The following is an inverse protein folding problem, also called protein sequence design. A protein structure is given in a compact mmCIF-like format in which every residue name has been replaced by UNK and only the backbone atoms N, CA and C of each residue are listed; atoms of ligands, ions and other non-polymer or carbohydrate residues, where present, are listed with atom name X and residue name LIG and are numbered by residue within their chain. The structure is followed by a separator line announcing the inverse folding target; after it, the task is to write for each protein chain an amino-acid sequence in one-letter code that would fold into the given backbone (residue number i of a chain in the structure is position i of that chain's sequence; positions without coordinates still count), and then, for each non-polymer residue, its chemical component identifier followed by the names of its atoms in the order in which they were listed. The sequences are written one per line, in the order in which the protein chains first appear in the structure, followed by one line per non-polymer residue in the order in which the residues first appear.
data_IF_423408487475
#
_entry.id   IF_423408487475
#
_cell.length_a   1.000
_cell.length_b   1.000
_cell.length_c   1.000
_cell.angle_alpha   90.00
_cell.angle_beta   90.00
_cell.angle_gamma   90.00
#
_symmetry.space_group_name_H-M   'P 1'
#
loop_
_entity.id
_entity.type
_entity.pdbx_description
1 polymer ?
#
# COMPACT_ATOMS: atom_id res chain seq x y z
N UNK A 1 1.47 8.46 2.49
CA UNK A 1 0.93 8.66 1.09
C UNK A 1 -0.84 8.82 1.26
N UNK A 2 -1.34 9.84 0.93
CA UNK A 2 -2.53 10.16 0.87
C UNK A 2 -3.27 10.68 -0.20
N UNK A 3 -4.60 9.81 -0.89
CA UNK A 3 -4.98 9.87 -2.11
C UNK A 3 -6.37 10.25 -2.16
N UNK A 4 -7.02 11.11 -3.07
CA UNK A 4 -8.25 11.21 -3.44
C UNK A 4 -8.75 10.17 -4.05
N UNK A 5 -9.60 9.10 -3.74
CA UNK A 5 -10.67 8.30 -4.48
C UNK A 5 -12.16 8.73 -5.35
N UNK A 6 -11.48 7.86 -6.48
CA UNK A 6 -12.44 9.01 -7.54
C UNK A 6 -13.58 7.71 -7.88
N UNK A 7 -13.87 6.57 -7.61
CA UNK A 7 -14.14 5.27 -8.01
C UNK A 7 -14.31 4.77 -6.36
N UNK A 8 -15.23 4.96 -5.60
CA UNK A 8 -15.14 4.23 -4.30
C UNK A 8 -16.15 2.92 -4.74
N UNK A 9 -16.74 3.09 -5.37
CA UNK A 9 -18.11 1.81 -5.37
C UNK A 9 -16.74 0.59 -5.58
N UNK A 10 -15.47 0.63 -5.88
CA UNK A 10 -14.68 -0.12 -6.64
C UNK A 10 -13.99 -0.77 -5.34
N UNK A 11 -14.26 -0.57 -4.15
CA UNK A 11 -13.07 -0.20 -2.56
C UNK A 11 -14.64 -1.38 -1.83
N UNK A 12 -14.87 -3.22 -2.21
CA UNK A 12 -15.42 -3.92 -1.78
C UNK A 12 -14.80 -5.04 -0.87
N UNK A 13 -15.25 -4.99 0.33
CA UNK A 13 -14.66 -6.11 1.37
C UNK A 13 -14.78 -7.67 0.34
N UNK A 14 -13.72 -8.37 0.86
CA UNK A 14 -14.10 -9.66 0.25
C UNK A 14 -13.90 -10.26 -1.25
N UNK A 15 -13.52 -8.98 -1.86
CA UNK A 15 -13.28 -8.52 -3.61
C UNK A 15 -11.26 -8.47 -3.87
N UNK A 16 -11.45 -8.14 -5.72
CA UNK A 16 -10.48 -8.09 -5.42
C UNK A 16 -10.59 -6.78 -6.58
N UNK A 17 -10.12 -5.79 -6.06
CA UNK A 17 -9.45 -4.51 -7.20
C UNK A 17 -8.72 -5.04 -8.03
N UNK A 18 -9.88 -4.21 -8.83
CA UNK A 18 -9.03 -5.02 -10.24
C UNK A 18 -8.69 -6.64 -10.48
N UNK A 19 -9.60 -7.00 -10.34
CA UNK A 19 -9.02 -8.73 -10.10
C UNK A 19 -7.88 -8.78 -9.80
N UNK A 20 -7.07 -8.24 -8.70
CA UNK A 20 -5.68 -8.40 -8.90
C UNK A 20 -5.63 -8.12 -7.18
N UNK A 21 -5.67 -7.45 -6.33
CA UNK A 21 -5.52 -7.09 -5.22
C UNK A 21 -6.85 -7.15 -4.24
N UNK A 22 -6.63 -8.10 -3.36
CA UNK A 22 -7.37 -8.91 -2.12
C UNK A 22 -7.63 -7.49 -1.43
N UNK A 23 -8.68 -7.49 -1.64
CA UNK A 23 -9.88 -6.38 -0.38
C UNK A 23 -10.09 -7.22 0.74
N UNK A 24 -9.64 -6.37 2.25
CA UNK A 24 -10.41 -7.01 3.58
C UNK A 24 -11.27 -5.69 4.41
N UNK A 25 -11.69 -5.81 4.87
CA UNK A 25 -12.38 -5.20 5.40
C UNK A 25 -11.46 -4.75 7.68
N UNK A 26 -11.06 -3.40 7.45
CA UNK A 26 -10.94 -3.52 9.02
C UNK A 26 -11.44 -2.65 9.92
N UNK A 27 -12.21 -3.33 10.97
CA UNK A 27 -13.07 -2.61 11.51
C UNK A 27 -12.41 -2.10 13.45
N UNK A 28 -11.64 -2.50 12.99
CA UNK A 28 -10.54 -1.55 13.90
C UNK A 28 -9.83 -0.42 13.71
N UNK A 29 -10.11 0.24 12.28
CA UNK A 29 -9.99 1.57 11.94
C UNK A 29 -10.98 2.32 12.64
N UNK A 30 -11.23 3.49 13.01
CA UNK A 30 -12.38 4.51 12.41
C UNK A 30 -12.22 5.71 11.95
N UNK A 31 -12.99 6.05 11.02
CA UNK A 31 -14.18 4.78 10.19
C UNK A 31 -13.57 3.88 9.86
N UNK A 32 -14.23 2.67 9.22
CA UNK A 32 -13.84 1.50 8.49
C UNK A 32 -13.21 1.85 7.27
N UNK A 33 -11.84 1.01 7.56
CA UNK A 33 -11.20 1.05 6.16
C UNK A 33 -11.46 0.12 5.48
N UNK A 34 -11.46 -0.51 4.04
CA UNK A 34 -11.23 -1.43 3.06
C UNK A 34 -10.12 -1.23 2.89
N UNK A 35 -8.81 -2.10 3.04
CA UNK A 35 -8.14 -2.46 3.09
C UNK A 35 -7.08 -3.58 1.82
N UNK A 36 -5.92 -3.42 1.76
CA UNK A 36 -5.25 -4.34 0.95
C UNK A 36 -3.42 -4.14 1.31
N UNK A 37 -3.03 -5.52 2.02
CA UNK A 37 -1.54 -5.50 2.26
C UNK A 37 -0.76 -6.50 1.76
N UNK A 38 0.58 -6.48 1.38
CA UNK A 38 1.43 -7.27 0.96
C UNK A 38 2.75 -7.10 1.80
N UNK A 39 3.37 -8.49 2.40
CA UNK A 39 4.35 -8.06 2.82
C UNK A 39 5.74 -8.89 1.73
N UNK A 40 6.99 -9.07 1.64
CA UNK A 40 7.98 -8.43 1.30
C UNK A 40 9.23 -8.84 2.39
N UNK A 41 9.57 -10.13 1.51
CA UNK A 41 11.24 -10.95 2.44
C UNK A 41 10.80 -12.26 2.24
N UNK A 42 11.75 -13.11 2.87
CA UNK A 42 11.32 -14.62 2.53
C UNK A 42 10.45 -15.12 4.12
N UNK A 43 10.15 -16.33 4.06
CA UNK A 43 9.52 -16.63 5.76
C UNK A 43 10.17 -16.52 6.52
N UNK A 44 11.79 -16.77 6.16
CA UNK A 44 12.60 -16.56 7.40
C UNK A 44 12.23 -14.86 8.14
N UNK A 45 12.14 -13.80 6.64
CA UNK A 45 11.90 -12.21 7.11
C UNK A 45 10.55 -11.98 7.75
N UNK A 46 9.92 -12.72 7.65
CA UNK A 46 8.45 -12.93 8.23
C UNK A 46 8.41 -13.36 9.43
N UNK A 47 9.42 -14.60 9.86
CA UNK A 47 9.52 -15.16 11.38
C UNK A 47 10.41 -14.07 12.01
N UNK A 48 11.01 -13.52 11.31
CA UNK A 48 12.21 -12.73 12.91
C UNK A 48 11.99 -11.52 12.40
N UNK A 49 10.75 -10.86 11.77
CA UNK A 49 10.55 -9.28 11.44
C UNK A 49 11.54 -8.79 10.88
N UNK A 50 12.23 -9.04 9.75
CA UNK A 50 12.94 -7.87 9.11
C UNK A 50 12.51 -8.30 7.73
N UNK A 51 11.16 -8.69 7.30
CA UNK A 51 10.17 -8.07 6.53
C UNK A 51 9.74 -7.02 6.33
N UNK A 52 9.45 -5.88 4.89
CA UNK A 52 8.84 -5.05 4.83
C UNK A 52 7.49 -5.23 4.23
N UNK A 53 6.68 -4.34 4.94
CA UNK A 53 5.05 -4.43 4.61
C UNK A 53 4.65 -2.75 3.88
N UNK A 54 3.72 -3.11 2.74
CA UNK A 54 2.89 -2.39 1.85
C UNK A 54 1.39 -2.68 2.84
N UNK A 55 0.79 -1.52 3.08
CA UNK A 55 -0.52 -1.50 3.51
C UNK A 55 -1.36 0.17 2.81
N UNK A 56 -2.47 -0.63 2.20
CA UNK A 56 -3.41 0.67 1.78
C UNK A 56 -4.82 0.13 2.58
N UNK A 57 -5.37 1.35 3.12
CA UNK A 57 -6.66 1.46 3.80
C UNK A 57 -7.42 2.74 2.95
N UNK A 58 -8.94 2.13 1.94
CA UNK A 58 -9.45 3.08 1.80
C UNK A 58 -10.50 3.56 3.06
N UNK A 59 -10.71 4.62 3.28
CA UNK A 59 -11.65 5.37 4.64
C UNK A 59 -12.73 5.29 3.43
N UNK A 60 -13.89 4.63 4.37
CA UNK A 60 -15.44 4.41 3.39
C UNK A 60 -16.09 5.96 3.73
N UNK A 61 -15.79 6.59 4.49
CA UNK A 61 -16.54 7.89 4.94
C UNK A 61 -15.93 9.16 4.17
N UNK A 62 -14.74 9.45 4.21
CA UNK A 62 -13.69 10.80 3.67
C UNK A 62 -13.36 10.12 2.30
N UNK A 63 -13.36 9.27 1.64
CA UNK A 63 -13.23 8.83 0.66
C UNK A 63 -12.00 9.06 0.30
N UNK A 64 -10.72 8.95 1.41
CA UNK A 64 -9.30 8.54 1.12
C UNK A 64 -8.97 7.36 1.33
N UNK A 65 -7.62 7.25 0.02
CA UNK A 65 -6.59 5.92 0.14
C UNK A 65 -5.42 6.44 1.04
N UNK A 66 -5.16 6.03 1.96
CA UNK A 66 -3.99 6.12 2.86
C UNK A 66 -3.08 4.75 2.26
N UNK A 67 -1.72 5.11 1.99
CA UNK A 67 -0.52 4.04 1.33
C UNK A 67 0.30 4.57 2.52
N UNK A 68 0.79 3.11 3.04
CA UNK A 68 2.00 3.09 3.82
C UNK A 68 2.91 2.04 3.86
N UNK A 69 4.00 2.39 3.75
CA UNK A 69 5.25 0.97 3.92
C UNK A 69 5.80 0.76 5.38
N UNK A 70 6.15 -0.12 5.94
CA UNK A 70 6.94 -0.47 7.04
C UNK A 70 7.73 -0.97 6.96
N UNK A 71 8.67 -0.97 7.53
CA UNK A 71 9.77 -2.12 8.12
C UNK A 71 9.59 -3.06 8.87
N UNK A 72 10.62 -4.05 9.36
CA UNK A 72 11.09 -4.85 10.22
C UNK A 72 9.55 -5.50 11.13
N UNK A 73 8.82 -6.05 10.46
CA UNK A 73 7.26 -6.73 10.42
C UNK A 73 6.40 -5.58 10.99
N UNK A 74 6.35 -4.33 10.24
CA UNK A 74 5.74 -3.41 10.40
C UNK A 74 6.04 -2.57 11.32
N UNK A 75 7.12 -2.24 12.08
CA UNK A 75 7.30 -1.51 13.40
C UNK A 75 7.99 -0.53 13.32
N UNK A 76 8.77 0.08 12.16
CA UNK A 76 8.96 1.12 11.91
C UNK A 76 8.61 1.56 10.08
N UNK A 77 8.10 2.94 10.10
CA UNK A 77 7.50 3.23 9.00
C UNK A 77 8.70 3.78 7.98
N UNK A 78 8.40 3.43 6.89
CA UNK A 78 9.56 4.49 6.59
C UNK A 78 9.19 5.10 5.30
N UNK A 79 10.36 5.96 4.65
CA UNK A 79 9.68 7.10 3.65
C UNK A 79 10.67 6.54 2.53
N UNK A 80 9.66 7.24 1.07
CA UNK A 80 11.18 7.09 -0.20
C UNK A 80 10.75 7.94 -1.19
N UNK A 81 11.50 7.95 -2.03
CA UNK A 81 10.83 8.58 -3.39
C UNK A 81 11.01 7.40 -4.40
N UNK A 82 11.23 8.31 -6.08
CA UNK A 82 11.25 7.43 -7.28
C UNK A 82 12.94 7.28 -7.30
N UNK A 83 13.84 8.15 -7.09
CA UNK A 83 14.84 8.16 -6.55
C UNK A 83 15.84 7.19 -5.74
N UNK A 84 15.14 7.14 -4.69
CA UNK A 84 15.49 5.71 -3.48
C UNK A 84 15.65 4.77 -4.59
N UNK A 85 14.92 3.93 -5.53
CA UNK A 85 15.26 2.93 -6.31
C UNK A 85 16.68 3.26 -7.31
N UNK A 86 17.65 4.19 -6.71
CA UNK A 86 18.68 4.55 -7.52
C UNK A 86 20.05 4.44 -7.10
N UNK A 87 19.37 4.44 -5.06
CA UNK A 87 20.50 4.15 -4.01
C UNK A 87 21.26 2.75 -4.49
N UNK A 88 22.68 2.97 -4.26
CA UNK A 88 23.52 2.01 -4.68
C UNK A 88 23.53 1.05 -2.86
N UNK A 89 23.11 -0.13 -2.85
CA UNK A 89 22.76 -0.67 -1.90
C UNK A 89 21.55 -0.92 -1.09
N UNK A 90 20.85 -0.14 -2.04
CA UNK A 90 19.28 -0.76 -1.77
C UNK A 90 19.10 -2.12 -1.38
N UNK A 91 18.36 -2.88 -0.25
CA UNK A 91 18.30 -4.24 -0.35
C UNK A 91 17.45 -4.52 -1.17
N UNK A 92 17.46 -5.56 -1.63
CA UNK A 92 15.81 -6.45 -2.61
C UNK A 92 14.98 -6.17 -1.67
N UNK A 93 14.34 -6.07 -0.39
CA UNK A 93 13.27 -6.31 0.27
C UNK A 93 12.46 -4.79 0.09
N UNK A 94 13.57 -3.97 0.48
CA UNK A 94 13.28 -2.41 0.09
C UNK A 94 12.81 -2.27 -1.35
N UNK A 95 13.40 -2.65 -2.08
CA UNK A 95 13.41 -2.35 -3.37
C UNK A 95 12.07 -2.86 -4.20
N UNK A 96 11.86 -4.39 -3.89
CA UNK A 96 10.75 -5.24 -4.17
C UNK A 96 9.34 -3.80 -3.56
N UNK A 97 9.47 -3.39 -2.06
CA UNK A 97 8.55 -3.26 -1.99
C UNK A 97 8.30 -1.80 -2.51
N UNK A 98 9.02 -0.78 -3.02
CA UNK A 98 9.21 0.74 -3.19
C UNK A 98 8.62 0.60 -4.57
N UNK A 99 9.39 -0.64 -5.54
CA UNK A 99 8.42 -0.80 -6.75
C UNK A 99 7.38 -1.32 -7.03
N UNK A 100 6.79 -2.13 -6.06
CA UNK A 100 5.18 -2.56 -6.02
C UNK A 100 4.41 -1.61 -5.27
N UNK A 101 4.46 -0.35 -4.29
CA UNK A 101 3.84 0.61 -4.64
C UNK A 101 3.72 1.32 -5.22
N UNK A 102 4.91 1.96 -6.03
CA UNK A 102 4.79 2.77 -7.22
C UNK A 102 3.54 1.89 -8.55
N UNK A 103 4.07 0.86 -8.55
CA UNK A 103 3.20 0.21 -9.62
C UNK A 103 1.67 0.39 -8.99
N UNK A 104 1.65 0.02 -7.71
CA UNK A 104 -0.03 -0.10 -7.35
C UNK A 104 -0.43 1.11 -7.52
N UNK A 105 0.21 2.62 -7.24
CA UNK A 105 -0.20 3.63 -7.24
C UNK A 105 -0.35 4.33 -8.93
N UNK A 106 0.74 3.73 -9.37
CA UNK A 106 0.21 4.10 -10.96
C UNK A 106 -0.73 3.54 -11.46
N UNK A 107 -1.09 2.16 -11.31
CA UNK A 107 -2.32 1.35 -11.93
C UNK A 107 -3.29 2.02 -11.40
N UNK A 108 -3.46 2.69 -10.27
CA UNK A 108 -4.99 2.95 -9.95
C UNK A 108 -4.90 4.32 -10.35
N UNK A 109 -3.86 5.31 -10.52
CA UNK A 109 -3.82 6.61 -11.34
C UNK A 109 -4.50 6.71 -13.00
N UNK A 110 -3.51 5.60 -13.52
CA UNK A 110 -4.26 5.25 -14.80
C UNK A 110 -5.43 4.83 -15.41
N UNK A 111 -5.73 4.26 -13.87
CA UNK A 111 -7.52 3.67 -14.45
C UNK A 111 -8.23 4.81 -13.75
N UNK A 112 -8.41 5.85 -13.21
CA UNK A 112 -8.67 7.20 -13.16
C UNK A 112 -9.37 6.58 -12.16
N UNK A 113 -8.62 5.59 -10.84
CA UNK A 113 -10.00 5.38 -9.30
C UNK A 113 -8.96 6.35 -8.67
N UNK A 114 -7.98 6.80 -8.52
CA UNK A 114 -7.04 7.87 -7.41
C UNK A 114 -7.02 8.95 -8.43
N UNK A 115 -6.65 10.25 -7.71
CA UNK A 115 -6.25 11.38 -8.41
C UNK A 115 -4.58 11.74 -8.07
N UNK A 116 -4.08 12.47 -8.58
CA UNK A 116 -2.47 12.76 -8.14
C UNK A 116 -2.80 13.99 -6.78
N UNK A 117 -1.81 13.65 -5.85
CA UNK A 117 -2.02 14.93 -4.08
C UNK A 117 -2.61 15.86 -4.88
N UNK A 118 -3.13 17.14 -4.52
CA UNK A 118 -3.06 17.58 -4.37
C UNK A 118 -2.74 18.38 -2.65
N UNK A 119 -1.14 18.26 -2.87
CA UNK A 119 -0.44 18.81 -1.65
C UNK A 119 0.13 20.22 -2.28
#
# INVERSE_FOLDING_TARGET
MIYKVLKSELFIAETKLLGKYQLWENKALHPTHICHSKAFGTKEDIEYATSNHFWCGFNVENHELRIECSSYGGMCGFEFTKDTLKEEGLSKIDRDCIEYTFKFINTLKEKGIICENEL
#
